data_IF_380383030124
#
_entry.id   IF_380383030124
#
_cell.length_a   1.000
_cell.length_b   1.000
_cell.length_c   1.000
_cell.angle_alpha   90.00
_cell.angle_beta   90.00
_cell.angle_gamma   90.00
#
_symmetry.space_group_name_H-M   'P 1'
#
loop_
_entity.id
_entity.type
_entity.pdbx_description
1 polymer ?
#
# COMPACT_ATOMS: atom_id res chain seq x y z
N UNK A 1 0.00 -30.58 -3.63
CA UNK A 1 -0.44 -29.33 -2.80
C UNK A 1 0.19 -28.06 -3.53
N UNK A 2 -0.83 -27.17 -3.69
CA UNK A 2 -0.67 -26.52 -3.86
C UNK A 2 0.13 -25.27 -3.23
N UNK A 3 1.20 -25.04 -3.53
CA UNK A 3 1.99 -23.91 -2.52
C UNK A 3 1.67 -22.47 -2.66
N UNK A 4 0.46 -22.41 -1.91
CA UNK A 4 -0.10 -21.18 -1.65
C UNK A 4 0.82 -20.36 -0.88
N UNK A 5 2.03 -20.53 -0.72
CA UNK A 5 3.06 -20.09 0.21
C UNK A 5 4.00 -19.06 0.06
N UNK A 6 4.79 -19.69 -1.58
CA UNK A 6 5.44 -19.09 -2.53
C UNK A 6 5.19 -17.65 -2.39
N UNK A 7 6.74 -16.72 -1.59
CA UNK A 7 6.65 -15.47 -1.98
C UNK A 7 7.05 -14.96 -3.12
N UNK A 8 6.01 -14.50 -4.12
CA UNK A 8 6.96 -13.90 -5.04
C UNK A 8 7.51 -12.31 -5.33
N UNK A 9 7.42 -11.54 -3.94
CA UNK A 9 7.67 -10.37 -3.74
C UNK A 9 7.05 -9.79 -2.28
N UNK A 10 7.46 -8.21 -2.50
CA UNK A 10 7.53 -7.71 -1.02
C UNK A 10 6.52 -6.45 -1.66
N UNK A 11 5.91 -6.23 -0.85
CA UNK A 11 4.97 -4.94 -0.37
C UNK A 11 6.26 -4.02 -0.93
N UNK A 12 6.08 -2.91 -1.89
CA UNK A 12 7.09 -2.10 -2.61
C UNK A 12 6.50 -0.69 -1.06
N UNK A 13 5.46 -0.67 0.01
CA UNK A 13 5.23 0.37 0.60
C UNK A 13 6.61 -0.11 1.85
N UNK A 14 7.18 1.14 1.82
CA UNK A 14 8.81 0.71 3.15
C UNK A 14 8.47 0.28 4.41
N UNK A 15 7.43 1.54 4.78
CA UNK A 15 6.53 1.19 6.39
C UNK A 15 6.09 -0.17 5.95
N UNK A 16 5.45 -0.97 5.40
CA UNK A 16 4.79 -2.07 5.22
C UNK A 16 5.92 -3.28 5.16
N UNK A 17 6.45 -3.57 3.83
CA UNK A 17 7.09 -4.63 3.68
C UNK A 17 6.87 -5.77 3.81
N UNK A 18 5.59 -6.09 3.46
CA UNK A 18 4.86 -7.72 3.98
C UNK A 18 4.89 -8.73 2.60
N UNK A 19 5.25 -9.68 2.66
CA UNK A 19 5.50 -10.78 0.96
C UNK A 19 4.29 -10.57 0.96
N UNK A 20 4.24 -10.97 -0.48
CA UNK A 20 3.53 -10.98 -1.13
C UNK A 20 3.50 -12.37 -1.71
N UNK A 21 2.35 -13.05 -1.63
CA UNK A 21 2.47 -14.62 -2.39
C UNK A 21 1.34 -14.69 -3.43
N UNK A 22 1.87 -16.24 -4.05
CA UNK A 22 1.02 -16.24 -5.36
C UNK A 22 -0.34 -16.25 -5.08
N UNK A 23 -0.80 -15.85 -5.84
CA UNK A 23 -2.23 -15.94 -5.78
C UNK A 23 -2.88 -14.69 -5.27
N UNK A 24 -2.41 -13.55 -4.51
CA UNK A 24 -3.03 -12.74 -3.67
C UNK A 24 -2.88 -11.66 -4.50
N UNK A 25 -4.33 -11.41 -4.34
CA UNK A 25 -4.76 -9.64 -4.90
C UNK A 25 -3.96 -8.73 -4.25
N UNK A 26 -3.41 -8.19 -5.28
CA UNK A 26 -2.31 -6.80 -4.83
C UNK A 26 -2.74 -5.23 -5.76
N UNK A 27 -2.34 -4.06 -5.64
CA UNK A 27 -2.34 -3.14 -6.25
C UNK A 27 -1.16 -2.98 -7.20
N UNK A 28 -1.11 -2.12 -8.01
CA UNK A 28 -0.05 -1.81 -8.90
C UNK A 28 -0.14 -0.29 -8.82
N UNK A 29 1.26 -0.16 -8.42
CA UNK A 29 1.74 1.59 -8.29
C UNK A 29 3.07 1.64 -9.73
N UNK A 30 2.45 1.93 -10.57
CA UNK A 30 3.63 2.58 -11.44
C UNK A 30 4.28 0.68 -11.93
N UNK A 31 5.39 0.58 -11.29
CA UNK A 31 6.01 -0.44 -11.83
C UNK A 31 5.66 -1.35 -10.63
N UNK A 32 5.39 -0.56 -9.24
CA UNK A 32 5.88 -2.13 -7.60
C UNK A 32 4.70 -2.42 -7.42
N UNK A 33 4.70 -2.95 -6.94
CA UNK A 33 3.28 -4.09 -6.12
C UNK A 33 3.27 -3.73 -4.91
N UNK A 34 1.92 -3.60 -4.08
CA UNK A 34 1.37 -3.31 -2.85
C UNK A 34 0.16 -4.15 -2.27
N UNK A 35 0.44 -4.55 -1.47
CA UNK A 35 -0.45 -5.54 -0.93
C UNK A 35 -1.64 -5.35 -0.62
N UNK A 36 -1.96 -4.03 -0.48
CA UNK A 36 -3.54 -3.39 -0.06
C UNK A 36 -3.69 -1.73 -0.68
N UNK A 37 -4.74 -1.62 -0.61
CA UNK A 37 -5.27 -0.27 -0.90
C UNK A 37 -4.63 0.92 0.24
N UNK A 38 -4.64 0.61 1.70
CA UNK A 38 -3.81 1.76 2.23
C UNK A 38 -2.65 1.98 2.07
N UNK A 39 -1.66 0.62 1.43
CA UNK A 39 -0.41 0.95 1.03
C UNK A 39 -0.23 1.52 -0.48
N UNK A 40 -1.51 1.60 -1.02
CA UNK A 40 -1.72 2.32 -2.03
C UNK A 40 -1.37 3.70 -2.24
N UNK A 41 -2.35 4.46 -1.09
CA UNK A 41 -2.92 5.55 -0.84
C UNK A 41 -1.75 6.22 -0.02
N UNK A 42 -0.93 5.66 0.62
CA UNK A 42 -0.01 6.11 1.09
C UNK A 42 1.28 6.14 0.08
N UNK A 43 1.75 5.28 -0.74
CA UNK A 43 2.69 5.30 -1.69
C UNK A 43 2.65 6.22 -2.68
N UNK A 44 1.11 6.80 -2.98
CA UNK A 44 0.54 7.94 -3.54
C UNK A 44 0.85 9.43 -3.12
N UNK A 45 1.33 9.56 -1.72
CA UNK A 45 1.56 10.46 -1.01
C UNK A 45 0.04 10.85 -0.45
N UNK A 46 -1.02 10.49 -0.10
CA UNK A 46 -2.41 10.26 0.08
C UNK A 46 -2.32 10.25 1.61
N UNK A 47 -3.13 11.15 2.04
CA UNK A 47 -3.44 10.85 3.97
C UNK A 47 -4.54 11.21 4.06
N UNK A 48 -5.19 9.91 4.82
CA UNK A 48 -6.67 9.37 5.16
C UNK A 48 -7.07 11.24 6.01
N UNK A 49 -7.98 11.91 5.99
CA UNK A 49 -8.42 12.75 6.38
C UNK A 49 -9.57 12.17 7.13
N UNK A 50 -10.61 12.96 7.85
CA UNK A 50 -11.43 12.95 8.36
C UNK A 50 -12.42 13.70 7.64
N UNK A 51 -13.17 13.68 7.14
CA UNK A 51 -14.14 14.82 6.58
C UNK A 51 -14.75 15.72 7.66
N UNK A 52 -14.34 17.07 7.76
CA UNK A 52 -15.12 18.12 9.31
C UNK A 52 -14.09 17.98 9.98
N UNK A 53 -12.78 17.59 9.89
CA UNK A 53 -12.30 17.94 10.91
C UNK A 53 -10.88 18.43 10.49
N UNK A 54 -10.28 18.98 9.41
CA UNK A 54 -9.00 19.50 8.75
C UNK A 54 -9.00 20.75 9.29
N UNK A 55 -7.70 20.60 10.13
CA UNK A 55 -7.29 21.90 10.60
C UNK A 55 -6.40 22.09 9.01
N UNK A 56 -6.34 23.77 9.30
CA UNK A 56 -5.91 24.68 8.41
C UNK A 56 -4.42 23.87 7.96
N UNK A 57 -4.15 23.38 7.17
CA UNK A 57 -2.66 23.35 6.02
C UNK A 57 -2.07 25.02 6.40
N UNK A 58 -1.15 25.22 7.65
CA UNK A 58 -0.48 26.75 7.68
C UNK A 58 0.33 26.59 6.99
N UNK A 59 0.12 27.78 5.72
CA UNK A 59 0.77 28.08 5.09
C UNK A 59 1.34 29.34 5.44
N UNK A 60 2.49 29.70 6.02
CA UNK A 60 3.50 30.64 6.17
C UNK A 60 3.70 31.64 4.91
#
# INVERSE_FOLDING_TARGET
MTDSQEVLNYCANESCNAPIHFGQEVWKAGSELVCSGKCLVAKLGAKTVTAGKEEPEGNE
#
